data_IF_598380621049
#
_entry.id   IF_598380621049
#
_cell.length_a   1.000
_cell.length_b   1.000
_cell.length_c   1.000
_cell.angle_alpha   90.00
_cell.angle_beta   90.00
_cell.angle_gamma   90.00
#
_symmetry.space_group_name_H-M   'P 1'
#
loop_
_entity.id
_entity.type
_entity.pdbx_description
1 polymer ?
#
# COMPACT_ATOMS: atom_id res chain seq x y z
N UNK A 1 -14.26 13.58 -4.24
CA UNK A 1 -14.35 14.71 -4.81
C UNK A 1 -12.76 15.09 -5.66
N UNK A 2 -13.05 14.85 -7.27
CA UNK A 2 -11.40 14.91 -7.81
C UNK A 2 -11.74 16.37 -8.63
N UNK A 3 -12.27 17.08 -8.33
CA UNK A 3 -12.40 18.98 -9.06
C UNK A 3 -11.74 19.69 -8.25
N UNK A 4 -10.91 20.67 -8.92
CA UNK A 4 -10.26 21.80 -8.46
C UNK A 4 -11.56 22.56 -7.80
N UNK A 5 -10.48 23.48 -6.74
CA UNK A 5 -11.66 24.76 -6.23
C UNK A 5 -12.94 25.68 -7.47
N UNK A 6 -12.27 25.66 -8.57
CA UNK A 6 -12.74 26.13 -9.96
C UNK A 6 -14.23 25.20 -10.65
N UNK A 7 -14.14 23.95 -9.96
CA UNK A 7 -15.02 22.67 -10.32
C UNK A 7 -14.76 22.04 -11.30
N UNK A 8 -13.43 22.37 -12.32
CA UNK A 8 -12.53 21.91 -13.18
C UNK A 8 -12.55 20.34 -12.84
N UNK A 9 -12.32 19.11 -13.97
CA UNK A 9 -11.37 18.33 -13.78
C UNK A 9 -10.66 18.05 -13.41
N UNK A 10 -9.60 17.60 -12.39
CA UNK A 10 -8.18 17.18 -12.07
C UNK A 10 -7.47 16.21 -13.31
N UNK A 11 -6.39 16.59 -13.65
CA UNK A 11 -5.48 15.56 -14.43
C UNK A 11 -5.10 14.06 -12.95
N UNK A 12 -4.67 13.02 -13.41
CA UNK A 12 -4.52 12.08 -12.62
C UNK A 12 -3.85 12.20 -12.02
N UNK A 13 -2.23 12.92 -12.50
CA UNK A 13 -1.17 13.10 -12.00
C UNK A 13 -1.72 14.34 -11.02
N UNK A 14 -2.09 15.88 -11.20
CA UNK A 14 -2.40 16.87 -10.43
C UNK A 14 -3.28 15.66 -8.93
N UNK A 15 -4.37 15.36 -9.60
CA UNK A 15 -4.89 14.63 -8.12
C UNK A 15 -4.14 13.92 -6.82
N UNK A 16 -3.02 13.16 -7.80
CA UNK A 16 -2.21 12.70 -7.09
C UNK A 16 -1.49 13.51 -6.09
N UNK A 17 -0.92 14.38 -6.87
CA UNK A 17 0.03 15.60 -6.26
C UNK A 17 -0.59 16.11 -4.98
N UNK A 18 -2.11 16.33 -5.30
CA UNK A 18 -3.01 16.84 -4.15
C UNK A 18 -3.13 16.30 -3.71
N UNK A 19 -2.95 14.74 -3.50
CA UNK A 19 -3.44 13.73 -2.09
C UNK A 19 -2.37 13.85 -1.47
N UNK A 20 -1.22 13.46 -1.90
CA UNK A 20 -0.11 13.94 -1.30
C UNK A 20 0.46 14.93 -0.58
N UNK A 21 0.36 15.89 -0.96
CA UNK A 21 0.46 17.31 0.00
C UNK A 21 -0.96 17.50 0.95
N UNK A 22 -1.62 16.58 0.77
CA UNK A 22 -2.58 16.84 1.63
C UNK A 22 -2.83 15.53 3.19
N UNK A 23 -1.63 15.04 2.75
CA UNK A 23 -1.58 13.83 3.59
C UNK A 23 -2.46 12.74 3.24
N UNK A 24 -3.16 12.40 2.68
CA UNK A 24 -3.84 11.05 1.93
C UNK A 24 -3.53 10.16 0.76
N UNK A 25 -4.21 9.10 0.95
CA UNK A 25 -3.60 7.88 0.21
C UNK A 25 -3.66 8.54 -1.13
N UNK A 26 -2.96 8.04 -2.30
CA UNK A 26 -2.97 8.77 -3.92
C UNK A 26 -3.88 7.93 -4.41
N UNK A 27 -4.29 6.91 -3.95
CA UNK A 27 -5.08 5.56 -4.57
C UNK A 27 -6.95 6.10 -4.42
N UNK A 28 -6.97 6.12 -2.89
CA UNK A 28 -8.29 6.03 -2.55
C UNK A 28 -8.46 7.31 -1.56
N UNK A 29 -7.84 8.49 -1.07
CA UNK A 29 -8.27 9.69 -0.78
C UNK A 29 -8.07 9.57 0.88
N UNK A 30 -7.94 8.41 1.39
CA UNK A 30 -8.51 7.80 2.92
C UNK A 30 -6.81 9.16 3.59
N UNK A 31 -7.51 9.57 4.34
CA UNK A 31 -6.16 10.48 5.11
C UNK A 31 -5.50 9.69 6.35
N UNK A 32 -4.00 9.78 5.37
CA UNK A 32 -3.25 8.87 6.04
C UNK A 32 -1.76 9.35 7.10
N UNK A 33 -2.13 10.84 6.77
CA UNK A 33 -1.30 11.86 7.61
C UNK A 33 -1.85 12.98 8.00
N UNK A 34 -1.77 13.43 9.36
CA UNK A 34 -2.20 15.02 9.76
C UNK A 34 -0.83 15.98 9.68
N UNK A 35 -1.28 16.97 9.40
CA UNK A 35 -0.42 18.21 9.60
C UNK A 35 -0.41 18.64 10.68
N UNK A 36 0.83 19.10 10.98
CA UNK A 36 0.77 19.69 12.26
C UNK A 36 1.95 21.02 12.02
N UNK A 37 2.21 22.17 12.60
CA UNK A 37 2.60 22.89 12.20
C UNK A 37 4.11 22.79 11.43
N UNK A 38 4.79 22.50 10.59
CA UNK A 38 6.31 22.38 9.67
C UNK A 38 6.10 21.11 9.59
N UNK A 39 5.08 20.27 10.16
CA UNK A 39 5.22 18.65 9.67
C UNK A 39 4.19 17.53 9.35
N UNK A 40 4.54 16.85 8.42
CA UNK A 40 3.80 15.79 8.85
C UNK A 40 3.39 14.67 9.76
N UNK A 41 3.03 14.29 10.21
CA UNK A 41 2.89 13.22 11.50
C UNK A 41 1.69 11.81 10.87
N UNK A 42 2.65 10.74 10.64
CA UNK A 42 1.75 9.78 10.50
C UNK A 42 0.59 9.46 11.60
N UNK A 43 -0.85 8.86 10.63
CA UNK A 43 -1.87 8.50 11.43
C UNK A 43 -2.06 7.05 11.28
N UNK A 44 -2.22 6.17 12.72
CA UNK A 44 -2.91 5.02 13.17
C UNK A 44 -4.31 5.44 13.14
N UNK A 45 -4.92 4.78 12.59
CA UNK A 45 -6.34 4.58 12.75
C UNK A 45 -6.88 2.69 12.46
N UNK A 46 -7.27 2.10 13.61
CA UNK A 46 -7.30 0.76 13.72
C UNK A 46 -8.08 0.44 11.92
N UNK A 47 -7.92 -0.57 12.07
CA UNK A 47 -8.21 -1.71 10.72
C UNK A 47 -7.90 -0.38 9.24
N UNK A 48 -7.95 0.50 9.39
CA UNK A 48 -7.97 1.85 7.41
C UNK A 48 -6.66 2.51 7.73
N UNK A 49 -5.71 2.90 8.91
CA UNK A 49 -4.19 3.73 8.64
C UNK A 49 -3.42 2.80 9.67
N UNK A 50 -2.14 2.22 8.91
CA UNK A 50 -1.26 2.21 9.85
C UNK A 50 0.30 2.92 9.74
N UNK A 51 0.65 3.71 10.82
CA UNK A 51 1.72 4.38 10.71
C UNK A 51 1.94 5.20 9.36
N UNK A 52 1.26 6.05 8.70
CA UNK A 52 0.64 6.65 7.65
C UNK A 52 0.16 5.39 6.44
N UNK A 53 0.64 4.31 6.33
CA UNK A 53 0.07 3.61 5.05
C UNK A 53 -1.71 2.98 4.98
N UNK A 54 -1.95 3.54 4.01
CA UNK A 54 -3.50 3.13 3.55
C UNK A 54 -3.66 1.35 4.14
N UNK A 55 -4.59 1.03 4.68
CA UNK A 55 -4.73 -0.25 4.76
C UNK A 55 -5.85 -0.64 3.58
N UNK A 56 -6.73 -0.47 3.34
CA UNK A 56 -7.46 -0.51 2.33
C UNK A 56 -6.94 -0.72 0.46
N UNK A 57 -5.95 0.17 0.27
CA UNK A 57 -5.52 -0.03 -0.92
C UNK A 57 -3.59 -0.87 -1.03
N UNK A 58 -3.27 -0.92 0.49
CA UNK A 58 -1.87 -1.49 0.64
C UNK A 58 -2.15 -2.02 2.09
N UNK A 59 -2.93 -3.19 1.95
CA UNK A 59 -3.18 -4.26 2.96
C UNK A 59 -1.58 -4.69 3.58
N UNK A 60 -1.55 -4.94 4.92
CA UNK A 60 -0.41 -5.46 5.58
C UNK A 60 -0.46 -6.86 4.97
N UNK A 61 0.92 -6.97 4.11
CA UNK A 61 1.83 -8.83 4.17
C UNK A 61 2.17 -9.59 4.92
N UNK A 62 2.18 -10.99 5.26
CA UNK A 62 2.35 -11.48 5.70
C UNK A 62 4.30 -11.43 6.49
N UNK A 63 4.65 -10.77 5.59
CA UNK A 63 6.06 -10.11 5.94
C UNK A 63 6.03 -9.01 6.68
N UNK A 64 5.23 -7.89 6.98
CA UNK A 64 5.12 -6.83 7.73
C UNK A 64 4.76 -7.47 8.92
N UNK A 65 3.51 -8.80 9.50
CA UNK A 65 3.16 -9.12 10.30
C UNK A 65 4.34 -9.25 10.76
N UNK A 66 5.24 -10.37 10.29
CA UNK A 66 6.40 -11.08 10.98
C UNK A 66 7.48 -9.98 11.48
N UNK A 67 7.72 -8.86 10.72
CA UNK A 67 8.69 -7.61 11.41
C UNK A 67 8.34 -7.30 12.74
N UNK A 68 6.71 -7.02 12.59
CA UNK A 68 6.00 -6.23 13.95
C UNK A 68 6.30 -7.01 15.28
N UNK A 69 6.30 -8.13 14.98
CA UNK A 69 6.35 -9.47 15.92
C UNK A 69 7.86 -9.43 16.34
N UNK A 70 8.58 -9.48 15.57
CA UNK A 70 9.88 -9.35 15.76
C UNK A 70 10.53 -8.40 16.36
N UNK A 71 10.13 -6.90 16.04
CA UNK A 71 10.58 -5.91 16.88
C UNK A 71 9.75 -6.09 17.77
N UNK A 72 9.14 -6.17 18.92
CA UNK A 72 8.45 -6.44 20.47
C UNK A 72 8.84 -7.36 21.17
N UNK A 73 9.61 -8.14 20.63
CA UNK A 73 10.80 -9.04 21.62
C UNK A 73 12.09 -8.79 21.70
N UNK A 74 12.70 -7.44 21.22
CA UNK A 74 13.84 -7.45 21.33
C UNK A 74 14.43 -6.29 22.08
N UNK A 75 14.21 -6.25 23.92
CA UNK A 75 14.58 -5.41 24.88
C UNK A 75 14.63 -6.36 25.72
N UNK A 76 14.80 -7.74 25.78
CA UNK A 76 15.93 -8.41 26.95
C UNK A 76 16.52 -9.84 26.35
N UNK A 77 17.64 -9.59 26.80
CA UNK A 77 18.73 -10.74 27.18
C UNK A 77 19.06 -12.15 26.28
N UNK A 78 19.64 -12.21 26.02
CA UNK A 78 20.80 -13.62 26.01
C UNK A 78 20.87 -14.35 24.58
N UNK A 79 22.13 -14.82 24.25
CA UNK A 79 22.08 -15.64 22.40
C UNK A 79 21.79 -16.89 23.05
N UNK A 80 21.30 -17.76 23.77
CA UNK A 80 21.05 -19.20 24.45
C UNK A 80 19.54 -19.61 24.82
N UNK A 81 19.16 -19.51 23.59
CA UNK A 81 17.93 -20.44 23.84
C UNK A 81 17.74 -20.71 22.17
N UNK A 82 17.80 -22.25 21.84
CA UNK A 82 17.75 -22.74 20.85
C UNK A 82 16.07 -23.17 20.62
N UNK A 83 16.35 -22.27 19.07
CA UNK A 83 14.52 -22.35 18.70
C UNK A 83 13.54 -23.47 18.29
N UNK A 84 13.34 -23.97 19.13
CA UNK A 84 12.02 -24.45 19.26
C UNK A 84 11.23 -24.59 18.23
N UNK A 85 11.57 -25.30 16.82
CA UNK A 85 10.58 -25.36 15.88
C UNK A 85 9.19 -25.56 15.92
N UNK A 86 7.89 -24.74 15.45
CA UNK A 86 6.90 -24.89 15.39
C UNK A 86 6.51 -25.70 14.39
N UNK A 87 6.38 -26.71 14.05
CA UNK A 87 5.79 -27.21 12.64
C UNK A 87 4.39 -27.04 12.50
N UNK A 88 4.05 -25.53 11.93
CA UNK A 88 2.54 -25.28 11.17
C UNK A 88 2.52 -26.19 9.82
N UNK A 89 1.68 -27.22 9.93
CA UNK A 89 1.37 -28.04 9.05
C UNK A 89 0.43 -26.92 7.52
N UNK A 90 1.54 -27.65 6.14
CA UNK A 90 1.57 -27.48 5.12
C UNK A 90 -0.23 -28.23 4.81
N UNK A 91 -0.75 -27.23 4.53
CA UNK A 91 -2.10 -27.86 3.53
C UNK A 91 -2.17 -27.35 2.33
N UNK A 92 -1.26 -28.14 1.13
CA UNK A 92 -1.54 -28.04 -0.45
C UNK A 92 -2.60 -28.55 -0.14
N UNK A 93 -2.98 -27.41 -1.19
CA UNK A 93 -3.82 -27.43 -2.62
C UNK A 93 -3.10 -27.01 -3.76
N UNK A 94 -2.76 -27.18 -5.02
CA UNK A 94 -2.32 -27.09 -5.51
C UNK A 94 -2.82 -26.74 -6.75
N UNK A 95 -1.72 -26.19 -7.50
CA UNK A 95 -1.86 -25.80 -9.02
C UNK A 95 -3.41 -25.20 -9.90
N UNK A 96 -3.14 -23.86 -11.01
CA UNK A 96 -3.02 -24.12 -11.79
C UNK A 96 -2.44 -22.83 -12.72
N UNK A 97 -1.48 -22.59 -13.54
CA UNK A 97 -1.32 -21.98 -15.15
C UNK A 97 -0.83 -20.87 -14.75
N UNK A 98 0.31 -20.41 -15.38
CA UNK A 98 0.79 -19.55 -15.75
C UNK A 98 0.06 -18.66 -17.55
N UNK A 99 -0.29 -17.30 -17.41
CA UNK A 99 -0.94 -16.73 -18.16
C UNK A 99 0.03 -15.40 -18.57
N UNK A 100 1.26 -15.40 -18.74
CA UNK A 100 1.71 -14.48 -19.87
C UNK A 100 1.01 -14.52 -20.99
N UNK A 101 0.52 -12.86 -21.45
CA UNK A 101 0.57 -12.58 -22.56
C UNK A 101 0.87 -10.89 -22.51
N UNK A 102 2.12 -10.47 -22.82
CA UNK A 102 2.06 -9.78 -23.71
C UNK A 102 1.64 -9.52 -25.08
N UNK A 103 1.35 -8.41 -25.25
CA UNK A 103 0.71 -7.90 -26.85
C UNK A 103 1.03 -6.16 -26.84
N UNK A 104 1.65 -6.10 -27.28
CA UNK A 104 2.66 -4.61 -27.92
C UNK A 104 1.63 -4.94 -29.53
N UNK A 105 1.53 -3.60 -29.83
CA UNK A 105 1.67 -2.57 -30.75
C UNK A 105 0.49 -2.68 -31.88
N UNK A 106 0.29 -1.60 -32.31
CA UNK A 106 0.25 -0.94 -33.83
C UNK A 106 -1.27 -0.64 -34.22
N UNK A 107 -1.64 0.88 -33.86
CA UNK A 107 -1.95 1.58 -35.36
C UNK A 107 -1.18 1.02 -36.59
N UNK A 108 -1.57 1.12 -37.78
CA UNK A 108 -2.33 2.73 -38.26
C UNK A 108 -4.20 2.70 -39.42
N UNK A 109 -4.31 4.06 -39.46
CA UNK A 109 -4.67 4.40 -40.38
C UNK A 109 -6.39 4.30 -40.48
N UNK A 110 -6.95 5.03 -40.92
CA UNK A 110 -8.21 5.06 -42.60
C UNK A 110 -8.43 6.71 -42.78
N UNK A 111 -8.64 6.76 -44.02
CA UNK A 111 -8.72 8.25 -44.85
C UNK A 111 -10.21 8.71 -44.64
N UNK A 112 -9.66 9.88 -45.05
CA UNK A 112 -10.86 11.32 -45.06
C UNK A 112 -11.91 10.62 -46.65
N UNK A 113 -13.26 11.40 -46.33
CA UNK A 113 -13.87 11.79 -47.62
C UNK A 113 -14.63 12.80 -47.30
#
# INVERSE_FOLDING_TARGET
SDFNSCGSVMSRSDLRAARTKRGECVSCGRKCFRKKVFKMVPLDVEGKVLEGRCLKCNPLQKHDIARRMKSNFSSDSNPNSNPQSYSLNYYNASDHSLGRNTSNNRHPGHMKM
#
